data_IF_396447157284
#
_entry.id   IF_396447157284
#
_cell.length_a   1.000
_cell.length_b   1.000
_cell.length_c   1.000
_cell.angle_alpha   90.00
_cell.angle_beta   90.00
_cell.angle_gamma   90.00
#
_symmetry.space_group_name_H-M   'P 1'
#
loop_
_entity.id
_entity.type
_entity.pdbx_description
1 polymer ?
#
# COMPACT_ATOMS: atom_id res chain seq x y z
N UNK A 1 -4.46 -14.68 19.76
CA UNK A 1 -5.64 -14.75 18.82
C UNK A 1 -5.58 -15.70 17.84
N UNK A 2 -6.76 -16.23 17.39
CA UNK A 2 -7.09 -17.62 17.10
C UNK A 2 -7.09 -17.27 15.47
N UNK A 3 -6.15 -16.87 14.82
CA UNK A 3 -6.52 -16.20 13.59
C UNK A 3 -7.11 -17.46 12.52
N UNK A 4 -6.98 -18.57 12.82
CA UNK A 4 -7.26 -19.75 12.24
C UNK A 4 -8.85 -20.44 12.79
N UNK A 5 -9.48 -19.70 13.60
CA UNK A 5 -10.53 -20.22 13.66
C UNK A 5 -11.56 -19.42 12.94
N UNK A 6 -11.53 -18.21 12.58
CA UNK A 6 -12.12 -17.53 11.59
C UNK A 6 -12.18 -18.29 10.28
N UNK A 7 -11.29 -19.47 9.61
CA UNK A 7 -11.35 -20.07 8.71
C UNK A 7 -11.98 -21.36 9.36
N UNK A 8 -13.33 -21.80 8.87
CA UNK A 8 -14.02 -23.18 8.98
C UNK A 8 -13.17 -24.31 8.07
N UNK A 9 -12.77 -25.21 8.52
CA UNK A 9 -11.92 -26.09 7.91
C UNK A 9 -11.86 -26.72 6.34
N UNK A 10 -12.15 -25.89 5.68
CA UNK A 10 -12.60 -26.03 3.92
C UNK A 10 -11.84 -24.98 2.99
N UNK A 11 -11.33 -24.40 3.47
CA UNK A 11 -10.48 -22.61 2.81
C UNK A 11 -9.34 -23.59 2.74
N UNK A 12 -8.88 -24.00 1.38
CA UNK A 12 -7.60 -24.26 0.54
C UNK A 12 -7.35 -22.52 0.38
N UNK A 13 -6.40 -21.95 1.17
CA UNK A 13 -5.38 -21.05 0.66
C UNK A 13 -4.61 -21.07 -0.70
N UNK A 14 -5.24 -20.88 -1.84
CA UNK A 14 -3.78 -21.62 -2.48
C UNK A 14 -3.01 -20.13 -2.49
N UNK A 15 -1.78 -20.24 -2.24
CA UNK A 15 -0.55 -19.15 -2.15
C UNK A 15 0.45 -19.83 -3.32
N UNK A 16 0.19 -18.79 -4.26
CA UNK A 16 0.73 -18.60 -5.29
C UNK A 16 2.64 -17.75 -5.08
N UNK A 17 2.17 -17.18 -4.18
CA UNK A 17 3.35 -15.76 -3.63
C UNK A 17 4.91 -16.79 -3.55
N UNK A 18 5.54 -16.10 -3.89
CA UNK A 18 6.95 -15.94 -3.28
C UNK A 18 7.25 -17.08 -2.22
N UNK A 19 8.40 -17.73 -1.73
CA UNK A 19 8.21 -18.39 -0.60
C UNK A 19 8.75 -17.02 0.45
N UNK A 20 9.26 -16.00 -0.06
CA UNK A 20 10.12 -15.15 1.21
C UNK A 20 8.75 -14.31 1.78
N UNK A 21 7.42 -14.38 0.85
CA UNK A 21 5.97 -13.47 1.03
C UNK A 21 5.80 -14.33 2.05
N UNK A 22 5.58 -15.56 2.01
CA UNK A 22 4.98 -16.03 2.90
C UNK A 22 5.89 -16.16 4.30
N UNK A 23 7.24 -16.28 4.53
CA UNK A 23 7.72 -16.03 5.69
C UNK A 23 7.55 -15.09 6.37
N UNK A 24 7.21 -13.70 6.03
CA UNK A 24 7.24 -12.51 6.10
C UNK A 24 6.00 -12.70 6.86
N UNK A 25 5.11 -13.30 5.74
CA UNK A 25 3.38 -13.70 6.72
C UNK A 25 3.54 -14.17 7.84
N UNK A 26 3.92 -15.73 7.94
CA UNK A 26 4.48 -16.13 9.18
C UNK A 26 4.90 -15.98 10.64
N UNK A 27 5.98 -14.90 9.81
CA UNK A 27 6.85 -13.82 10.87
C UNK A 27 5.69 -12.80 11.50
N UNK A 28 4.76 -12.29 11.01
CA UNK A 28 4.15 -11.54 11.26
C UNK A 28 2.88 -11.95 12.04
N UNK A 29 2.69 -13.16 12.03
CA UNK A 29 1.46 -13.67 12.58
C UNK A 29 2.12 -13.98 14.18
N UNK A 30 3.54 -14.71 14.13
CA UNK A 30 4.06 -14.89 15.52
C UNK A 30 4.63 -13.72 15.77
N UNK A 31 4.96 -12.79 15.23
CA UNK A 31 5.44 -11.40 16.09
C UNK A 31 4.67 -10.24 15.34
N UNK A 32 3.38 -10.25 15.97
CA UNK A 32 3.01 -9.09 15.47
C UNK A 32 3.42 -7.68 15.50
N UNK A 33 3.56 -6.96 14.19
CA UNK A 33 4.48 -5.46 14.50
C UNK A 33 5.68 -5.40 14.72
N UNK A 34 6.36 -6.78 14.23
CA UNK A 34 7.92 -6.91 14.13
C UNK A 34 8.09 -7.88 13.24
N UNK A 35 9.10 -7.48 12.39
CA UNK A 35 9.89 -8.59 11.20
C UNK A 35 11.22 -8.69 12.08
N UNK A 36 11.70 -9.64 12.21
CA UNK A 36 12.94 -9.91 12.47
C UNK A 36 13.87 -9.58 11.54
N UNK A 37 13.82 -9.78 10.25
CA UNK A 37 14.67 -9.03 9.26
C UNK A 37 13.93 -8.13 8.45
N UNK A 38 14.84 -7.21 8.23
CA UNK A 38 14.05 -6.04 7.28
C UNK A 38 13.60 -6.79 5.88
N UNK A 39 12.70 -6.35 5.24
CA UNK A 39 12.18 -6.99 4.37
C UNK A 39 12.68 -5.93 2.93
N UNK A 40 12.48 -6.27 1.96
CA UNK A 40 13.06 -6.08 0.79
C UNK A 40 11.53 -5.26 0.66
N UNK A 41 11.37 -3.83 -0.15
CA UNK A 41 9.87 -3.02 -0.54
C UNK A 41 9.17 -4.20 -1.11
N UNK A 42 9.78 -4.74 -2.11
CA UNK A 42 8.65 -5.91 -3.13
C UNK A 42 8.27 -6.88 -2.47
N UNK A 43 9.04 -7.85 -1.49
CA UNK A 43 8.41 -8.06 -0.71
C UNK A 43 7.09 -7.73 0.30
N UNK A 44 7.43 -6.44 0.81
CA UNK A 44 6.31 -6.04 1.86
C UNK A 44 4.93 -5.79 0.23
N UNK A 45 4.99 -4.95 -0.34
CA UNK A 45 4.26 -4.93 -1.55
C UNK A 45 3.62 -6.20 -1.98
N UNK A 46 4.31 -7.12 -2.04
CA UNK A 46 3.66 -8.52 -2.27
C UNK A 46 2.66 -8.97 -1.07
N UNK A 47 3.08 -8.68 0.07
CA UNK A 47 2.22 -9.03 1.84
C UNK A 47 1.36 -8.55 1.42
N UNK A 48 1.30 -7.31 1.07
CA UNK A 48 -0.10 -6.42 1.06
C UNK A 48 -1.04 -7.00 -0.19
N UNK A 49 -0.47 -6.98 -1.32
CA UNK A 49 -1.34 -7.76 -2.35
C UNK A 49 -1.95 -9.31 -1.51
N UNK A 50 -0.99 -10.33 -1.43
CA UNK A 50 -1.86 -11.13 -0.49
C UNK A 50 -2.41 -11.11 0.69
N UNK A 51 -2.30 -10.26 1.45
CA UNK A 51 -3.17 -9.95 2.49
C UNK A 51 -4.48 -9.52 2.34
N UNK A 52 -4.82 -8.56 0.99
CA UNK A 52 -6.05 -8.48 0.06
C UNK A 52 -6.76 -9.80 -0.19
N UNK A 53 -5.67 -9.99 -0.85
CA UNK A 53 -6.57 -12.11 -1.24
C UNK A 53 -6.89 -12.51 -0.52
N UNK A 54 -6.33 -12.70 1.14
CA UNK A 54 -6.99 -13.41 2.13
C UNK A 54 -7.83 -12.33 3.16
N UNK A 55 -7.88 -11.24 2.56
CA UNK A 55 -9.05 -10.24 3.35
C UNK A 55 -8.33 -9.77 4.83
N UNK A 56 -7.48 -9.95 5.03
CA UNK A 56 -6.37 -9.83 6.24
C UNK A 56 -6.26 -8.31 6.40
N UNK A 57 -7.39 -7.01 6.56
CA UNK A 57 -7.08 -5.92 6.65
C UNK A 57 -6.10 -5.55 7.79
N UNK A 58 -5.47 -6.46 8.70
CA UNK A 58 -4.66 -6.35 9.61
C UNK A 58 -3.15 -5.98 8.85
N UNK A 59 -3.00 -7.08 8.44
CA UNK A 59 -1.88 -7.45 7.56
C UNK A 59 -1.72 -6.10 6.58
N UNK A 60 -2.70 -5.69 5.97
CA UNK A 60 -2.83 -4.99 4.71
C UNK A 60 -2.19 -3.40 5.62
N UNK A 61 -3.05 -2.87 6.22
CA UNK A 61 -2.47 -1.63 7.19
C UNK A 61 -0.91 -1.82 7.48
N UNK A 62 -1.09 -2.93 8.33
CA UNK A 62 0.61 -3.40 8.58
C UNK A 62 1.81 -2.90 7.46
N UNK A 63 1.66 -3.54 6.13
CA UNK A 63 2.14 -3.60 4.87
C UNK A 63 2.26 -2.02 4.74
N UNK A 64 1.00 -1.07 4.98
CA UNK A 64 1.15 -0.06 4.43
C UNK A 64 2.13 0.75 4.91
N UNK A 65 1.92 0.81 6.40
CA UNK A 65 2.76 1.38 7.27
C UNK A 65 4.01 1.02 7.14
N UNK A 66 4.65 0.08 6.83
CA UNK A 66 5.70 -0.29 6.16
C UNK A 66 6.50 0.76 5.31
N UNK A 67 5.31 0.11 3.74
CA UNK A 67 5.22 1.04 2.71
C UNK A 67 5.98 2.26 2.88
N UNK A 68 4.65 2.59 4.08
CA UNK A 68 4.89 4.59 3.59
C UNK A 68 5.88 5.07 4.87
N UNK A 69 6.70 4.62 5.56
CA UNK A 69 7.69 4.16 6.45
C UNK A 69 8.82 4.70 5.40
N UNK A 70 8.91 3.40 4.96
CA UNK A 70 10.25 3.06 3.78
C UNK A 70 10.32 4.52 3.00
N UNK A 71 9.53 4.68 2.13
CA UNK A 71 9.42 5.92 1.06
C UNK A 71 9.63 7.05 1.71
N UNK A 72 8.88 7.55 3.43
CA UNK A 72 9.36 8.47 3.59
C UNK A 72 10.95 8.93 4.24
N UNK A 73 11.29 7.65 4.71
CA UNK A 73 12.53 7.67 5.99
C UNK A 73 14.22 7.83 4.45
N UNK A 74 13.27 7.68 4.02
CA UNK A 74 14.61 7.32 2.43
C UNK A 74 14.84 8.86 1.88
N UNK A 75 13.86 9.42 2.21
CA UNK A 75 13.26 10.68 1.31
C UNK A 75 13.30 10.33 -0.56
N UNK A 76 12.46 9.43 -0.55
CA UNK A 76 12.32 8.55 -1.61
C UNK A 76 10.84 8.81 -2.25
N UNK A 77 10.60 8.97 -3.35
CA UNK A 77 9.45 8.71 -4.36
C UNK A 77 9.71 7.21 -4.90
N UNK A 78 8.31 6.66 -4.71
CA UNK A 78 8.08 4.94 -5.56
C UNK A 78 8.89 4.90 -6.52
N UNK A 79 9.87 4.32 -6.90
CA UNK A 79 10.42 4.40 -8.19
C UNK A 79 9.88 3.47 -8.95
N UNK A 80 10.09 3.74 -10.48
CA UNK A 80 9.59 3.00 -11.84
C UNK A 80 9.40 1.68 -11.94
N UNK A 81 10.35 0.81 -11.06
CA UNK A 81 9.98 -0.57 -11.25
C UNK A 81 8.65 -0.76 -10.18
N UNK A 82 9.02 -0.64 -9.21
CA UNK A 82 7.69 -0.42 -8.23
C UNK A 82 6.69 -0.24 -8.47
N UNK A 83 6.41 1.56 -9.03
CA UNK A 83 5.56 1.79 -9.75
C UNK A 83 4.40 0.88 -10.51
N UNK A 84 5.36 0.45 -11.43
CA UNK A 84 4.69 -0.59 -12.71
C UNK A 84 4.29 -1.83 -12.03
N UNK A 85 5.00 -2.42 -10.85
CA UNK A 85 4.69 -3.73 -10.25
C UNK A 85 3.29 -3.03 -9.83
N UNK A 86 3.13 -2.26 -8.78
CA UNK A 86 1.43 -1.92 -8.28
C UNK A 86 0.84 -1.21 -9.47
N UNK A 87 1.15 -0.97 -10.43
CA UNK A 87 -0.18 -0.40 -11.18
C UNK A 87 -0.58 -1.69 -12.22
N UNK A 88 0.53 -2.66 -12.59
CA UNK A 88 -0.06 -4.22 -13.00
C UNK A 88 -0.41 -4.70 -12.31
N UNK A 89 -0.36 -5.14 -11.21
CA UNK A 89 -1.02 -5.70 -10.32
C UNK A 89 -1.93 -5.43 -9.51
N UNK A 90 -2.62 -4.55 -9.66
CA UNK A 90 -4.14 -3.65 -9.46
C UNK A 90 -4.71 -2.80 -10.73
N UNK A 91 -4.34 -3.29 -11.62
CA UNK A 91 -5.03 -2.87 -12.76
C UNK A 91 -6.68 -2.79 -12.91
N UNK A 92 -7.16 -3.92 -12.36
CA UNK A 92 -8.55 -4.68 -12.41
C UNK A 92 -9.32 -4.15 -11.45
N UNK A 93 -8.57 -3.27 -10.46
CA UNK A 93 -9.39 -3.08 -9.19
C UNK A 93 -9.61 -1.09 -9.23
N UNK A 94 -10.73 -1.24 -9.86
CA UNK A 94 -11.26 0.19 -9.93
C UNK A 94 -11.23 0.87 -9.11
N UNK A 95 -10.87 2.13 -9.05
CA UNK A 95 -10.61 3.59 -8.03
C UNK A 95 -11.37 3.67 -7.17
N UNK A 96 -11.63 2.92 -5.73
CA UNK A 96 -11.79 3.45 -4.70
C UNK A 96 -11.70 2.82 -3.04
N UNK A 97 -11.67 1.56 -3.46
CA UNK A 97 -11.35 0.87 -2.59
C UNK A 97 -9.70 0.03 -2.43
N UNK A 98 -8.86 0.53 -3.73
CA UNK A 98 -7.45 0.36 -3.73
C UNK A 98 -6.99 1.18 -2.98
N UNK A 99 -6.25 1.62 -1.46
CA UNK A 99 -5.77 2.36 -1.04
C UNK A 99 -3.71 2.67 -1.80
N UNK A 100 -3.27 1.20 -1.69
CA UNK A 100 -2.27 1.25 -2.32
C UNK A 100 -2.08 2.11 -3.68
N UNK A 101 -3.22 1.96 -4.56
CA UNK A 101 -2.95 3.00 -5.89
C UNK A 101 -3.46 4.11 -5.63
N UNK A 102 -4.00 4.39 -4.64
CA UNK A 102 -4.00 6.01 -4.38
C UNK A 102 -3.07 6.53 -3.75
N UNK A 103 -2.20 5.67 -2.81
CA UNK A 103 -0.50 5.99 -2.58
C UNK A 103 -0.03 6.33 -3.63
N UNK A 104 0.07 5.68 -4.47
CA UNK A 104 1.31 5.67 -5.62
C UNK A 104 0.48 6.73 -6.42
N UNK A 105 -0.97 6.94 -6.59
CA UNK A 105 -0.93 8.14 -7.98
C UNK A 105 -1.29 9.97 -6.78
N UNK A 106 -0.95 9.84 -5.75
CA UNK A 106 -1.01 11.04 -4.55
C UNK A 106 0.57 11.55 -4.26
N UNK A 107 1.16 10.32 -4.60
CA UNK A 107 3.02 10.34 -4.53
C UNK A 107 3.16 10.92 -6.03
N UNK A 108 3.05 10.09 -6.85
CA UNK A 108 3.28 10.99 -8.24
C UNK A 108 2.57 12.65 -8.17
N UNK A 109 1.01 12.81 -8.03
CA UNK A 109 0.91 14.25 -8.14
C UNK A 109 1.35 15.08 -7.28
N UNK A 110 2.02 14.22 -6.00
CA UNK A 110 2.92 15.16 -5.20
C UNK A 110 4.25 15.59 -5.72
N UNK A 111 5.06 14.84 -6.26
CA UNK A 111 6.27 14.98 -6.73
C UNK A 111 6.00 15.76 -8.21
N UNK A 112 5.14 16.03 -8.65
CA UNK A 112 4.87 16.72 -9.69
C UNK A 112 4.62 18.09 -9.48
N UNK A 113 4.06 18.72 -8.34
CA UNK A 113 3.41 19.96 -8.02
C UNK A 113 5.15 20.59 -7.55
N UNK A 114 5.58 19.47 -6.59
CA UNK A 114 7.08 20.35 -5.52
C UNK A 114 7.98 19.50 -5.91
N UNK A 115 8.19 18.99 -6.61
CA UNK A 115 9.58 18.29 -6.66
C UNK A 115 9.82 17.52 -8.07
N UNK A 116 10.06 16.81 -8.43
CA UNK A 116 10.90 16.59 -9.67
C UNK A 116 9.88 16.04 -10.78
N UNK A 117 9.09 17.41 -11.59
CA UNK A 117 8.15 16.99 -12.80
C UNK A 117 8.78 16.14 -13.79
N UNK A 118 9.86 16.47 -14.16
CA UNK A 118 10.66 15.26 -15.44
C UNK A 118 10.55 13.65 -15.05
N UNK A 119 10.81 13.61 -13.96
CA UNK A 119 11.07 12.14 -13.03
C UNK A 119 9.37 11.74 -13.35
N UNK A 120 8.35 12.16 -13.12
CA UNK A 120 7.17 12.09 -12.93
C UNK A 120 6.55 12.08 -14.56
N UNK A 121 6.75 12.58 -15.21
CA UNK A 121 6.47 12.84 -16.74
C UNK A 121 7.25 11.86 -17.95
N UNK A 122 8.94 11.26 -17.17
CA UNK A 122 8.89 10.05 -17.50
C UNK A 122 8.61 8.71 -17.21
N UNK A 123 8.10 8.74 -15.89
CA UNK A 123 7.05 7.54 -15.75
C UNK A 123 5.81 7.27 -16.31
N UNK A 124 5.04 7.99 -16.64
CA UNK A 124 3.87 8.40 -17.40
C UNK A 124 3.71 8.15 -18.50
N UNK A 125 5.30 8.36 -19.21
CA UNK A 125 5.59 8.33 -20.73
C UNK A 125 5.60 6.94 -20.56
N UNK A 126 6.14 6.05 -19.96
CA UNK A 126 6.77 4.89 -19.79
C UNK A 126 5.85 3.57 -19.84
N UNK A 127 4.89 4.05 -19.03
CA UNK A 127 3.79 2.90 -18.75
C UNK A 127 2.52 3.51 -18.76
N UNK A 128 1.52 3.02 -19.94
CA UNK A 128 0.15 3.21 -19.80
C UNK A 128 -0.51 3.06 -18.46
N UNK A 129 -0.37 1.95 -17.50
CA UNK A 129 -0.76 1.17 -16.39
C UNK A 129 -0.38 2.39 -15.39
N UNK A 130 0.71 3.22 -15.69
CA UNK A 130 1.23 4.52 -14.85
C UNK A 130 -0.01 5.60 -14.69
N UNK A 131 0.50 5.85 -15.98
CA UNK A 131 -0.87 7.09 -16.86
C UNK A 131 -2.50 6.72 -15.92
N UNK A 132 -3.00 5.52 -16.40
CA UNK A 132 -4.56 4.73 -15.76
C UNK A 132 -4.50 5.35 -14.62
N UNK A 133 -3.59 4.98 -13.46
CA UNK A 133 -3.77 5.34 -12.28
C UNK A 133 -3.12 6.39 -12.03
N UNK A 134 -2.83 7.24 -12.93
CA UNK A 134 -2.52 8.63 -12.24
C UNK A 134 -3.92 9.42 -12.96
N UNK A 135 -4.33 9.74 -13.96
CA UNK A 135 -5.66 9.78 -14.83
C UNK A 135 -6.48 9.48 -13.69
N UNK A 136 -6.99 7.91 -13.16
CA UNK A 136 -7.95 7.76 -12.24
C UNK A 136 -7.93 8.47 -10.88
N UNK A 137 -6.57 9.04 -10.25
CA UNK A 137 -6.42 9.98 -9.39
C UNK A 137 -7.27 11.48 -9.83
N UNK A 138 -6.57 12.11 -10.95
CA UNK A 138 -7.01 13.39 -11.22
C UNK A 138 -8.74 13.47 -11.11
N UNK A 139 -9.33 12.48 -11.69
CA UNK A 139 -10.58 12.55 -12.10
C UNK A 139 -11.27 12.66 -10.90
N UNK A 140 -11.02 11.79 -9.51
CA UNK A 140 -11.50 11.85 -8.86
C UNK A 140 -11.02 13.11 -7.85
N UNK A 141 -10.67 13.38 -7.71
CA UNK A 141 -9.61 14.18 -6.56
C UNK A 141 -9.39 15.41 -7.38
N UNK A 142 -9.94 16.22 -7.30
CA UNK A 142 -9.51 17.61 -7.92
C UNK A 142 -9.01 18.95 -6.94
N UNK A 143 -8.37 17.89 -5.55
CA UNK A 143 -7.61 19.09 -4.45
C UNK A 143 -6.09 18.43 -4.25
N UNK A 144 -5.54 19.86 -4.69
CA UNK A 144 -4.34 20.25 -4.50
C UNK A 144 -4.02 19.35 -2.74
N UNK A 145 -3.23 18.48 -2.95
CA UNK A 145 -2.78 18.15 -1.48
C UNK A 145 -1.24 18.33 -1.06
N UNK A 146 -1.17 19.95 -0.31
CA UNK A 146 -0.01 20.05 0.03
C UNK A 146 1.05 19.32 0.92
N UNK A 147 0.45 18.42 1.41
CA UNK A 147 0.89 17.40 2.17
C UNK A 147 1.94 16.32 1.92
N UNK A 148 2.72 16.05 2.20
CA UNK A 148 3.34 14.62 1.42
C UNK A 148 2.88 13.08 2.11
N UNK A 149 2.04 12.39 0.79
CA UNK A 149 1.63 11.51 0.96
C UNK A 149 2.54 10.25 1.86
N UNK A 150 3.74 10.43 2.04
CA UNK A 150 4.73 9.89 3.14
C UNK A 150 4.75 9.79 3.93
N UNK A 151 4.36 11.31 4.51
CA UNK A 151 4.74 11.59 5.47
C UNK A 151 3.85 10.85 6.74
N UNK A 152 3.63 9.79 7.42
CA UNK A 152 3.19 9.36 8.50
C UNK A 152 2.56 9.76 9.82
N UNK A 153 2.78 11.27 9.57
CA UNK A 153 2.28 12.35 10.74
C UNK A 153 0.98 13.39 9.96
N UNK A 154 1.40 13.47 8.36
CA UNK A 154 0.66 14.39 7.96
C UNK A 154 -0.62 13.53 7.13
N UNK A 155 -0.68 12.12 6.94
CA UNK A 155 -1.41 11.40 6.34
C UNK A 155 -1.65 10.11 7.43
N UNK A 156 -1.46 10.15 8.33
CA UNK A 156 -2.19 8.90 9.27
C UNK A 156 -3.29 7.65 8.91
N UNK A 157 -2.82 7.11 8.68
CA UNK A 157 -3.97 6.06 8.54
C UNK A 157 -4.63 6.41 7.15
N UNK A 158 -4.29 7.39 6.49
CA UNK A 158 -5.05 7.67 5.18
C UNK A 158 -5.48 6.63 4.15
N UNK A 159 -4.10 5.65 4.35
CA UNK A 159 -4.13 4.70 3.06
C UNK A 159 -4.63 3.63 4.16
N UNK A 160 -5.03 3.41 5.23
CA UNK A 160 -5.44 1.91 5.61
C UNK A 160 -7.20 1.57 4.83
N UNK A 161 -7.50 0.14 4.53
CA UNK A 161 -8.16 -0.24 4.54
C UNK A 161 -9.14 -0.96 6.23
N UNK A 162 -10.50 0.02 6.31
CA UNK A 162 -11.47 0.13 6.97
C UNK A 162 -12.54 -0.44 6.24
N UNK A 163 -13.19 -1.98 7.50
CA UNK A 163 -14.22 -2.55 6.95
C UNK A 163 -15.57 -1.78 7.92
N UNK A 164 -14.80 -1.23 8.85
CA UNK A 164 -15.78 -0.70 9.99
C UNK A 164 -15.79 0.34 10.36
N UNK A 165 -16.33 1.35 10.49
CA UNK A 165 -16.44 2.61 11.10
C UNK A 165 -15.58 2.94 12.18
N UNK A 166 -15.66 2.19 13.09
CA UNK A 166 -15.46 1.60 14.79
C UNK A 166 -13.80 1.35 14.30
N UNK A 167 -13.61 0.70 12.78
CA UNK A 167 -11.81 0.49 12.65
C UNK A 167 -11.46 2.03 12.39
N UNK A 168 -11.52 2.67 11.65
CA UNK A 168 -11.13 3.80 11.27
C UNK A 168 -11.40 4.88 12.70
N UNK A 169 -12.02 5.01 13.70
CA UNK A 169 -12.01 5.09 15.02
C UNK A 169 -11.09 4.77 15.61
N UNK A 170 -10.95 3.14 15.56
CA UNK A 170 -9.35 2.79 16.55
C UNK A 170 -8.21 2.96 15.63
N UNK A 171 -8.01 3.29 14.48
CA UNK A 171 -6.85 4.06 13.97
C UNK A 171 -6.43 5.14 14.22
N UNK A 172 -7.30 6.19 14.32
CA UNK A 172 -7.43 7.40 14.67
C UNK A 172 -6.98 7.89 16.23
N UNK A 173 -7.68 7.00 17.08
CA UNK A 173 -7.72 6.93 18.28
C UNK A 173 -6.05 6.29 18.70
N UNK A 174 -5.63 5.61 17.89
CA UNK A 174 -4.23 5.13 18.15
C UNK A 174 -2.79 6.19 17.85
N UNK A 175 -3.23 7.43 17.19
CA UNK A 175 -2.64 8.60 16.87
C UNK A 175 -2.46 9.87 18.14
N UNK A 176 -3.20 9.60 18.98
CA UNK A 176 -3.33 10.68 20.25
C UNK A 176 -2.78 10.18 21.10
#
# INVERSE_FOLDING_TARGET
>A
MKFFEAFPCKYTIEVTEGAETIDFFVQWLYTPGRFFKVPEIKTVLDLWLFAGRIKCTKLQNYSMDFIQKYYYQDAEFMDLVDLKYVASATKHECGKYNVLREFCALQLHYQNENEDREAVRHALLDSSDIIDLYLEYEKVYCLDTESDPRSPTTSPCQFHVYVTNKDLEDCQTKLE
#
